data_IF_117961763757
#
_entry.id   IF_117961763757
#
_cell.length_a   1.000
_cell.length_b   1.000
_cell.length_c   1.000
_cell.angle_alpha   90.00
_cell.angle_beta   90.00
_cell.angle_gamma   90.00
#
_symmetry.space_group_name_H-M   'P 1'
#
loop_
_entity.id
_entity.type
_entity.pdbx_description
1 polymer ?
#
# COMPACT_ATOMS: atom_id res chain seq x y z
N UNK A 1 22.74 -0.66 17.25
CA UNK A 1 21.75 -1.96 17.09
C UNK A 1 22.01 -3.06 16.11
N UNK A 2 21.69 -2.28 14.98
CA UNK A 2 21.80 -3.36 13.86
C UNK A 2 23.11 -4.41 13.73
N UNK A 3 24.11 -4.24 14.01
CA UNK A 3 25.50 -4.84 14.28
C UNK A 3 25.20 -5.85 15.74
N UNK A 4 24.24 -5.32 16.95
CA UNK A 4 24.06 -6.43 17.76
C UNK A 4 23.09 -7.51 17.29
N UNK A 5 22.11 -6.86 16.34
CA UNK A 5 21.23 -7.79 16.21
C UNK A 5 21.34 -9.01 15.01
N UNK A 6 22.32 -8.45 14.62
CA UNK A 6 22.87 -9.65 13.68
C UNK A 6 24.03 -10.22 14.00
N UNK A 7 24.34 -9.99 15.26
CA UNK A 7 25.62 -11.41 15.91
C UNK A 7 24.51 -11.76 16.85
N UNK A 8 23.45 -11.33 17.19
CA UNK A 8 22.39 -11.75 18.25
C UNK A 8 21.80 -13.37 17.29
N UNK A 9 21.00 -13.06 15.70
CA UNK A 9 20.86 -14.06 15.52
C UNK A 9 21.60 -15.20 14.93
N UNK A 10 23.14 -14.43 14.52
CA UNK A 10 24.23 -15.75 13.94
C UNK A 10 24.09 -16.32 15.54
N UNK A 11 24.05 -15.67 16.82
CA UNK A 11 24.56 -16.73 17.90
C UNK A 11 23.58 -17.81 18.40
N UNK A 12 22.31 -17.22 18.23
CA UNK A 12 20.95 -18.20 18.68
C UNK A 12 20.23 -19.41 18.10
N UNK A 13 20.78 -18.79 16.65
CA UNK A 13 19.82 -19.96 15.86
C UNK A 13 19.96 -21.47 15.39
N UNK A 14 21.21 -21.45 15.71
CA UNK A 14 22.06 -22.98 15.45
C UNK A 14 22.77 -23.94 16.42
N UNK A 15 22.00 -24.84 17.19
CA UNK A 15 22.79 -26.25 17.77
C UNK A 15 23.26 -27.11 16.96
N UNK A 16 24.50 -26.63 16.01
CA UNK A 16 25.01 -27.34 14.90
C UNK A 16 26.56 -27.18 14.64
N UNK A 17 27.73 -27.83 14.17
CA UNK A 17 28.90 -27.28 14.73
C UNK A 17 29.86 -26.49 13.52
N UNK A 18 29.23 -26.78 12.02
CA UNK A 18 30.04 -25.86 10.93
C UNK A 18 29.95 -24.65 10.95
N UNK A 19 30.97 -24.07 10.62
CA UNK A 19 31.35 -22.44 10.60
C UNK A 19 30.37 -22.20 9.44
N UNK A 20 30.94 -23.08 8.07
CA UNK A 20 30.54 -22.81 6.85
C UNK A 20 29.17 -22.28 6.71
N UNK A 21 28.42 -23.18 7.29
CA UNK A 21 27.00 -22.85 7.31
C UNK A 21 26.31 -21.95 8.05
N UNK A 22 27.03 -21.49 9.10
CA UNK A 22 26.44 -20.19 9.94
C UNK A 22 27.34 -19.03 8.82
N UNK A 23 27.95 -19.18 8.40
CA UNK A 23 28.40 -17.81 7.37
C UNK A 23 27.05 -17.82 6.21
N UNK A 24 27.17 -19.02 5.24
CA UNK A 24 25.71 -19.25 4.48
C UNK A 24 24.32 -18.98 5.32
N UNK A 25 24.39 -19.40 6.53
CA UNK A 25 23.04 -18.75 7.24
C UNK A 25 22.86 -16.97 7.50
N UNK A 26 24.17 -16.40 7.65
CA UNK A 26 24.06 -15.42 7.83
C UNK A 26 23.87 -14.25 7.07
N UNK A 27 24.52 -14.55 5.62
CA UNK A 27 24.96 -13.70 4.58
C UNK A 27 23.21 -14.06 3.89
N UNK A 28 21.90 -14.81 4.25
CA UNK A 28 20.80 -15.30 3.73
C UNK A 28 20.26 -14.32 4.52
N UNK A 29 20.11 -14.05 5.95
CA UNK A 29 19.57 -13.46 6.47
C UNK A 29 20.08 -11.83 6.58
N UNK A 30 21.39 -11.16 6.19
CA UNK A 30 21.43 -9.99 5.61
C UNK A 30 19.79 -9.55 4.38
N UNK A 31 20.37 -10.91 3.58
CA UNK A 31 19.43 -10.79 2.31
C UNK A 31 17.60 -10.43 2.66
N UNK A 32 17.42 -11.02 3.87
CA UNK A 32 16.25 -10.32 4.37
C UNK A 32 15.99 -9.08 5.19
N UNK A 33 17.15 -8.38 5.49
CA UNK A 33 17.07 -7.17 5.97
C UNK A 33 16.27 -6.35 4.76
N UNK A 34 16.14 -5.85 3.47
CA UNK A 34 15.12 -5.78 2.41
C UNK A 34 13.80 -5.87 3.00
N UNK A 35 13.32 -7.07 3.68
CA UNK A 35 11.65 -7.41 3.62
C UNK A 35 11.86 -6.77 4.58
N UNK A 36 12.21 -6.38 5.71
CA UNK A 36 11.52 -5.79 7.57
C UNK A 36 11.92 -4.37 6.85
N UNK A 37 12.75 -3.53 5.84
CA UNK A 37 12.73 -2.19 5.51
C UNK A 37 11.42 -2.34 4.90
N UNK A 38 10.66 -3.10 3.86
CA UNK A 38 9.59 -3.20 2.81
C UNK A 38 8.58 -3.15 4.19
N UNK A 39 8.46 -3.75 5.24
CA UNK A 39 7.46 -3.59 6.10
C UNK A 39 7.25 -2.25 6.89
N UNK A 40 8.43 -1.70 7.58
CA UNK A 40 8.49 -0.34 7.45
C UNK A 40 8.07 0.52 6.92
N UNK A 41 8.05 0.40 5.26
CA UNK A 41 7.64 1.59 4.67
C UNK A 41 6.25 1.25 4.36
N UNK A 42 5.45 0.15 4.25
CA UNK A 42 4.01 0.38 4.01
C UNK A 42 3.40 0.73 5.69
N UNK A 43 3.94 0.50 6.18
CA UNK A 43 3.27 1.26 7.71
C UNK A 43 3.80 2.82 7.66
N UNK A 44 4.76 3.05 7.02
CA UNK A 44 5.14 4.58 6.92
C UNK A 44 4.39 5.54 5.81
N UNK A 45 3.18 4.71 5.41
CA UNK A 45 2.22 5.41 4.34
C UNK A 45 1.34 6.11 5.83
N UNK A 46 1.14 5.32 6.74
CA UNK A 46 -0.33 5.94 7.15
C UNK A 46 0.36 7.08 7.91
N UNK A 47 1.50 6.87 8.56
CA UNK A 47 2.06 7.68 9.42
C UNK A 47 2.58 9.30 8.25
N UNK A 48 2.61 9.10 7.39
CA UNK A 48 2.65 10.04 6.01
C UNK A 48 1.25 11.10 5.95
N UNK A 49 0.69 10.26 5.83
CA UNK A 49 -1.10 10.39 5.82
C UNK A 49 -1.34 11.47 7.08
N UNK A 50 -1.13 10.88 8.52
CA UNK A 50 -1.89 11.31 9.36
C UNK A 50 -0.46 12.55 9.52
N UNK A 51 0.41 12.93 8.97
CA UNK A 51 1.29 13.63 9.38
C UNK A 51 0.87 15.54 8.19
N UNK A 52 0.41 14.84 6.83
CA UNK A 52 0.18 15.73 6.14
C UNK A 52 -1.32 16.17 6.65
N UNK A 53 -2.49 15.41 7.16
CA UNK A 53 -3.77 15.98 8.07
C UNK A 53 -3.38 16.63 8.98
N UNK A 54 -2.47 16.81 10.05
CA UNK A 54 -1.74 17.30 10.92
C UNK A 54 -0.97 19.18 10.27
N UNK A 55 -0.41 18.47 9.56
CA UNK A 55 0.42 20.21 8.73
C UNK A 55 -0.94 20.97 8.18
N UNK A 56 -1.85 19.98 7.51
CA UNK A 56 -2.75 21.02 6.83
C UNK A 56 -3.75 21.64 7.58
N UNK A 57 -3.81 21.23 9.27
CA UNK A 57 -4.90 21.47 10.21
C UNK A 57 -4.35 22.77 10.80
N UNK A 58 -3.13 23.03 11.20
CA UNK A 58 -1.72 24.02 11.25
C UNK A 58 -2.46 25.06 10.50
N UNK A 59 -1.84 24.56 9.14
CA UNK A 59 -2.19 25.61 7.91
C UNK A 59 -3.57 26.60 7.78
N UNK A 60 -4.91 25.85 8.39
CA UNK A 60 -6.11 26.70 8.44
C UNK A 60 -6.24 26.88 9.43
N UNK A 61 -5.54 26.73 10.64
CA UNK A 61 -5.33 27.54 11.74
C UNK A 61 -4.51 28.91 11.54
N UNK A 62 -3.60 29.23 10.80
CA UNK A 62 -2.74 30.29 10.59
C UNK A 62 -3.79 30.78 9.53
N UNK A 63 -4.52 30.47 8.75
CA UNK A 63 -5.11 31.03 7.70
C UNK A 63 -6.25 32.01 8.59
N UNK A 64 -6.64 30.95 9.64
CA UNK A 64 -7.80 31.45 10.55
C UNK A 64 -7.35 32.91 11.46
N UNK A 65 -6.61 32.74 12.35
CA UNK A 65 -5.77 34.17 12.67
C UNK A 65 -5.42 35.33 11.96
N UNK A 66 -4.73 34.96 10.56
CA UNK A 66 -4.34 36.12 10.01
C UNK A 66 -5.51 36.87 9.38
N UNK A 67 -6.82 35.88 8.73
CA UNK A 67 -8.43 36.17 8.54
C UNK A 67 -8.72 37.35 9.96
N UNK A 68 -8.76 36.50 10.90
CA UNK A 68 -9.10 37.43 11.97
C UNK A 68 -8.23 38.37 12.78
N UNK A 69 -6.85 38.78 12.19
CA UNK A 69 -6.26 39.66 12.73
C UNK A 69 -6.65 41.20 11.41
N UNK A 70 -6.68 40.55 10.27
CA UNK A 70 -7.17 41.44 8.77
C UNK A 70 -8.31 42.46 9.02
N UNK A 71 -9.43 41.44 9.37
CA UNK A 71 -10.58 41.83 8.81
C UNK A 71 -11.19 42.39 11.03
N UNK A 72 -11.05 43.31 11.16
CA UNK A 72 -11.41 44.12 12.32
C UNK A 72 -13.45 44.38 12.39
N UNK A 73 -13.89 43.41 12.51
CA UNK A 73 -15.16 43.87 13.15
C UNK A 73 -15.78 42.21 12.67
N UNK A 74 -15.71 41.72 11.10
CA UNK A 74 -16.32 41.00 10.64
C UNK A 74 -15.12 39.43 10.85
N UNK A 75 -13.98 39.49 11.29
CA UNK A 75 -13.03 38.59 10.85
C UNK A 75 -13.55 37.34 11.87
N UNK A 76 -13.86 37.83 12.91
CA UNK A 76 -14.46 36.37 13.82
C UNK A 76 -15.13 35.34 12.85
N UNK A 77 -16.51 36.00 12.63
CA UNK A 77 -17.00 35.29 11.76
C UNK A 77 -16.19 34.42 10.21
N UNK A 78 -15.65 34.97 9.81
CA UNK A 78 -14.66 34.53 8.66
C UNK A 78 -13.89 33.58 8.93
N UNK A 79 -12.94 33.94 10.44
CA UNK A 79 -12.15 33.02 11.21
C UNK A 79 -13.12 31.94 11.55
N UNK A 80 -14.02 31.88 11.31
CA UNK A 80 -14.95 30.56 12.46
C UNK A 80 -15.63 30.05 11.29
N UNK A 81 -16.04 30.58 10.35
CA UNK A 81 -15.99 29.55 8.67
C UNK A 81 -14.67 28.90 7.90
N UNK A 82 -13.79 29.61 7.63
CA UNK A 82 -12.26 28.71 7.47
C UNK A 82 -11.66 27.66 8.47
N UNK A 83 -12.37 27.94 10.34
CA UNK A 83 -12.05 26.92 10.59
C UNK A 83 -12.87 26.03 10.43
N UNK A 84 -14.12 25.85 10.35
CA UNK A 84 -15.36 24.27 9.86
C UNK A 84 -15.21 24.09 8.82
N UNK A 85 -14.69 24.76 7.54
CA UNK A 85 -14.46 23.99 6.51
C UNK A 85 -12.99 23.67 6.57
N UNK A 86 -12.23 24.16 7.08
CA UNK A 86 -10.94 23.51 7.53
C UNK A 86 -10.72 22.28 7.42
N UNK A 87 -11.23 22.25 8.79
CA UNK A 87 -11.66 21.16 9.91
C UNK A 87 -12.40 19.66 8.92
N UNK A 88 -13.58 19.95 7.85
CA UNK A 88 -14.50 19.13 7.94
C UNK A 88 -14.06 18.68 5.93
N UNK A 89 -13.26 19.78 5.59
CA UNK A 89 -11.97 19.25 4.31
C UNK A 89 -10.82 18.36 4.77
N UNK A 90 -10.65 18.64 6.12
CA UNK A 90 -9.40 17.60 6.62
C UNK A 90 -10.31 16.28 7.22
N UNK A 91 -11.09 16.73 7.73
CA UNK A 91 -11.55 15.16 7.80
C UNK A 91 -12.21 14.52 6.47
N UNK A 92 -13.33 15.13 5.70
CA UNK A 92 -13.18 14.57 3.85
C UNK A 92 -11.69 13.52 3.61
N UNK A 93 -10.62 14.11 3.16
CA UNK A 93 -9.39 14.34 2.89
C UNK A 93 -9.05 13.01 3.54
N UNK A 94 -9.21 12.46 5.10
CA UNK A 94 -8.70 11.86 6.10
C UNK A 94 -9.58 10.45 5.26
N UNK A 95 -10.68 10.58 5.36
CA UNK A 95 -11.80 9.40 4.87
C UNK A 95 -11.49 8.59 3.55
N UNK A 96 -11.38 9.66 2.41
CA UNK A 96 -10.87 9.50 1.26
C UNK A 96 -9.68 8.86 0.80
N UNK A 97 -8.36 9.08 1.85
CA UNK A 97 -7.41 8.59 2.00
C UNK A 97 -7.52 7.17 2.71
N UNK A 98 -8.26 6.89 3.43
CA UNK A 98 -8.41 6.01 4.28
C UNK A 98 -9.33 4.74 3.44
N UNK A 99 -9.92 5.16 2.24
CA UNK A 99 -10.73 4.88 1.65
C UNK A 99 -9.69 3.91 0.40
N UNK A 100 -9.10 5.12 -0.25
CA UNK A 100 -8.22 4.75 -0.88
C UNK A 100 -7.13 3.63 -0.64
N UNK A 101 -6.76 3.84 0.31
CA UNK A 101 -5.81 3.10 1.14
C UNK A 101 -6.42 1.68 0.95
N UNK A 102 -7.24 1.25 1.47
CA UNK A 102 -7.93 0.46 1.80
C UNK A 102 -8.92 -0.48 0.66
N UNK A 103 -8.77 -0.03 -0.44
CA UNK A 103 -9.21 -0.47 -2.13
C UNK A 103 -7.70 -0.45 -2.66
N UNK A 104 -6.05 -0.23 -1.99
CA UNK A 104 -5.09 -0.80 -2.61
C UNK A 104 -4.79 -2.01 -2.39
N UNK A 105 -5.11 -2.29 -0.56
CA UNK A 105 -5.22 -3.33 -0.51
C UNK A 105 -5.90 -4.49 -0.61
N UNK A 106 -7.22 -4.27 -0.85
CA UNK A 106 -7.89 -5.14 -1.06
C UNK A 106 -8.28 -5.19 -2.34
N UNK A 107 -7.70 -4.63 -3.51
CA UNK A 107 -7.14 -4.62 -4.88
C UNK A 107 -5.90 -6.02 -4.94
N UNK A 108 -5.27 -5.04 -4.18
CA UNK A 108 -3.61 -6.48 -4.53
C UNK A 108 -3.92 -7.55 -3.72
N UNK A 109 -4.46 -7.80 -2.58
CA UNK A 109 -4.50 -9.15 -2.06
C UNK A 109 -5.89 -10.19 -2.47
N UNK A 110 -7.36 -9.29 -3.31
CA UNK A 110 -8.25 -10.03 -4.48
C UNK A 110 -7.41 -10.33 -5.83
N UNK A 111 -6.44 -9.66 -5.97
CA UNK A 111 -5.77 -10.02 -7.34
C UNK A 111 -4.64 -11.02 -7.08
N UNK A 112 -4.57 -10.94 -5.90
CA UNK A 112 -3.03 -12.40 -5.58
C UNK A 112 -3.91 -13.60 -5.55
N UNK A 113 -5.55 -13.56 -5.03
CA UNK A 113 -5.74 -14.48 -4.62
C UNK A 113 -6.61 -14.79 -5.93
N UNK A 114 -7.12 -14.20 -6.74
CA UNK A 114 -8.13 -14.35 -7.64
C UNK A 114 -7.42 -14.34 -8.99
N UNK A 115 -6.32 -14.08 -9.54
CA UNK A 115 -5.84 -14.43 -10.48
C UNK A 115 -4.63 -15.80 -10.28
N UNK A 116 -5.40 -17.07 -9.85
CA UNK A 116 -4.63 -17.48 -9.85
C UNK A 116 -4.20 -18.41 -11.42
N UNK A 117 -2.59 -18.33 -11.42
CA UNK A 117 -2.57 -18.25 -12.82
C UNK A 117 -2.69 -19.08 -13.50
N UNK A 118 -3.12 -18.51 -14.67
CA UNK A 118 -3.66 -19.12 -16.20
C UNK A 118 -4.86 -20.40 -15.83
N UNK A 119 -5.99 -19.62 -15.65
CA UNK A 119 -7.93 -20.02 -16.15
C UNK A 119 -7.47 -19.93 -17.63
N UNK A 120 -7.71 -21.40 -18.49
CA UNK A 120 -8.35 -21.62 -20.01
C UNK A 120 -9.17 -20.88 -20.50
N UNK A 121 -8.97 -19.54 -21.21
CA UNK A 121 -10.37 -18.82 -21.97
C UNK A 121 -11.24 -20.16 -22.03
N UNK A 122 -12.57 -20.56 -21.69
CA UNK A 122 -13.58 -21.06 -21.89
C UNK A 122 -14.07 -20.64 -23.68
N UNK A 123 -13.88 -21.98 -24.60
CA UNK A 123 -13.68 -21.60 -25.98
C UNK A 123 -15.29 -22.70 -25.99
N UNK A 124 -16.20 -21.93 -26.25
CA UNK A 124 -17.59 -22.95 -26.79
C UNK A 124 -17.65 -23.88 -27.45
N UNK A 125 -18.12 -25.25 -27.10
CA UNK A 125 -18.06 -26.51 -28.13
C UNK A 125 -19.26 -25.41 -29.65
N UNK A 126 -18.37 -24.90 -30.86
CA UNK A 126 -18.91 -25.05 -31.97
C UNK A 126 -19.02 -26.13 -32.37
N UNK A 127 -20.30 -26.32 -32.90
CA UNK A 127 -20.10 -27.76 -34.14
C UNK A 127 -19.62 -27.52 -35.10
N UNK A 128 -18.60 -27.89 -35.24
CA UNK A 128 -17.40 -28.17 -36.20
C UNK A 128 -18.19 -29.15 -37.95
N UNK A 129 -19.90 -28.48 -38.18
CA UNK A 129 -19.98 -29.44 -39.66
C UNK A 129 -18.65 -29.86 -40.27
N UNK A 130 -18.25 -30.76 -40.69
CA UNK A 130 -17.46 -30.71 -41.75
C UNK A 130 -18.26 -31.26 -43.16
N UNK A 131 -18.02 -30.44 -43.94
CA UNK A 131 -19.22 -30.20 -44.98
C UNK A 131 -18.87 -31.87 -45.87
N UNK A 132 -19.54 -32.47 -46.19
CA UNK A 132 -20.00 -33.77 -46.42
C UNK A 132 -19.24 -34.17 -48.08
N UNK A 133 -19.08 -32.58 -48.86
CA UNK A 133 -18.68 -32.54 -49.97
C UNK A 133 -17.71 -32.96 -50.50
N UNK A 134 -16.28 -33.10 -48.97
CA UNK A 134 -14.57 -33.51 -49.33
C UNK A 134 -14.53 -34.60 -49.29
N UNK A 135 -15.30 -35.87 -49.41
CA UNK A 135 -15.06 -37.20 -49.22
C UNK A 135 -15.28 -37.71 -50.71
N UNK A 136 -15.80 -37.37 -51.56
CA UNK A 136 -16.26 -37.82 -52.58
C UNK A 136 -15.57 -37.65 -53.93
N UNK A 137 -13.92 -37.15 -53.85
CA UNK A 137 -13.08 -37.12 -54.90
C UNK A 137 -12.00 -38.42 -55.14
N UNK A 138 -11.99 -39.17 -54.45
CA UNK A 138 -10.81 -40.48 -53.97
C UNK A 138 -11.11 -41.59 -54.86
N UNK A 139 -11.73 -42.11 -56.05
CA UNK A 139 -11.64 -43.05 -56.69
C UNK A 139 -11.51 -43.12 -57.81
#
# INVERSE_FOLDING_TARGET
IMAVGGLAIFLFKNPNPKFSKRLWGGLLEIARLPNAFGDILSYLRLFALGLASASLAMAFNDLAIEAARTFHGFGMLIALFIIVLGHGLNLSLAIVSGFVHGLRLNFIEFFNWGLSEEGYPFRAFAKKEEPRWSKSSSF
#
